data_IF_692166629826
#
_entry.id   IF_692166629826
#
_cell.length_a   1.000
_cell.length_b   1.000
_cell.length_c   1.000
_cell.angle_alpha   90.00
_cell.angle_beta   90.00
_cell.angle_gamma   90.00
#
_symmetry.space_group_name_H-M   'P 1'
#
loop_
_entity.id
_entity.type
_entity.pdbx_description
1 polymer ?
#
# COMPACT_ATOMS: atom_id res chain seq x y z
N UNK A 1 -4.02 -53.63 -55.75
CA UNK A 1 -3.28 -53.88 -54.66
C UNK A 1 -3.76 -52.79 -53.07
N UNK A 2 -5.15 -52.73 -53.17
CA UNK A 2 -5.43 -51.51 -52.31
C UNK A 2 -5.52 -52.29 -51.20
N UNK A 3 -4.53 -51.13 -50.17
CA UNK A 3 -4.45 -51.19 -48.58
C UNK A 3 -5.85 -50.58 -47.95
N UNK A 4 -6.39 -51.73 -47.56
CA UNK A 4 -7.75 -50.85 -46.62
C UNK A 4 -6.65 -51.32 -45.28
N UNK A 5 -6.99 -50.03 -44.72
CA UNK A 5 -6.78 -49.79 -43.65
C UNK A 5 -8.07 -49.71 -42.74
N UNK A 6 -7.80 -50.82 -41.62
CA UNK A 6 -8.95 -50.81 -40.73
C UNK A 6 -8.79 -50.19 -39.40
N UNK A 7 -10.00 -49.20 -39.73
CA UNK A 7 -10.06 -48.50 -38.15
C UNK A 7 -11.22 -49.54 -37.49
N UNK A 8 -9.96 -49.83 -36.38
CA UNK A 8 -10.80 -50.04 -34.84
C UNK A 8 -11.95 -49.19 -34.82
N UNK A 9 -13.12 -50.12 -34.45
CA UNK A 9 -14.16 -49.67 -33.34
C UNK A 9 -14.15 -48.94 -32.35
N UNK A 10 -14.30 -47.71 -32.48
CA UNK A 10 -14.25 -47.07 -31.22
C UNK A 10 -15.34 -47.73 -29.78
N UNK A 11 -14.97 -47.72 -28.99
CA UNK A 11 -16.28 -47.99 -27.99
C UNK A 11 -17.23 -46.96 -28.15
N UNK A 12 -18.41 -46.95 -28.23
CA UNK A 12 -19.54 -46.14 -28.35
C UNK A 12 -19.44 -45.49 -26.79
N UNK A 13 -19.39 -44.21 -27.02
CA UNK A 13 -19.30 -43.88 -25.63
C UNK A 13 -21.07 -43.35 -25.06
N UNK A 14 -21.47 -44.52 -23.81
CA UNK A 14 -22.76 -44.39 -23.63
C UNK A 14 -22.74 -43.01 -22.71
N UNK A 15 -24.26 -42.35 -23.36
CA UNK A 15 -23.87 -40.90 -23.22
C UNK A 15 -24.91 -40.97 -21.25
N UNK A 16 -23.72 -40.84 -20.57
CA UNK A 16 -23.89 -40.91 -19.35
C UNK A 16 -24.48 -39.77 -18.80
N UNK A 17 -25.53 -40.24 -18.31
CA UNK A 17 -26.68 -38.75 -18.10
C UNK A 17 -25.94 -38.00 -16.79
N UNK A 18 -25.42 -36.93 -17.24
CA UNK A 18 -25.34 -35.89 -16.35
C UNK A 18 -25.83 -35.92 -15.34
N UNK A 19 -25.57 -35.96 -14.13
CA UNK A 19 -26.36 -36.23 -13.02
C UNK A 19 -26.63 -34.38 -12.64
N UNK A 20 -27.97 -34.41 -12.88
CA UNK A 20 -28.61 -33.11 -12.91
C UNK A 20 -28.45 -32.80 -11.26
N UNK A 21 -27.66 -32.15 -10.90
CA UNK A 21 -26.92 -31.71 -9.63
C UNK A 21 -28.12 -30.81 -8.69
N UNK A 22 -28.47 -31.57 -7.64
CA UNK A 22 -29.75 -31.12 -6.64
C UNK A 22 -29.34 -30.42 -5.92
N UNK A 23 -29.55 -28.93 -6.19
CA UNK A 23 -29.71 -28.49 -5.05
C UNK A 23 -28.05 -27.35 -5.09
N UNK A 24 -27.61 -26.04 -5.49
CA UNK A 24 -26.71 -26.00 -5.49
C UNK A 24 -26.76 -24.60 -4.14
N UNK A 25 -27.23 -24.96 -3.05
CA UNK A 25 -27.00 -23.85 -2.02
C UNK A 25 -26.23 -23.56 -0.89
N UNK A 26 -25.14 -24.78 -1.15
CA UNK A 26 -23.97 -24.65 -0.61
C UNK A 26 -22.65 -23.76 -2.04
N UNK A 27 -22.95 -24.13 -2.87
CA UNK A 27 -22.44 -23.48 -3.85
C UNK A 27 -22.91 -21.55 -3.86
N UNK A 28 -24.76 -21.46 -3.67
CA UNK A 28 -24.69 -20.38 -3.86
C UNK A 28 -24.26 -20.06 -2.25
N UNK A 29 -24.45 -20.20 -1.33
CA UNK A 29 -23.66 -19.61 -0.41
C UNK A 29 -22.38 -19.77 -0.24
N UNK A 30 -21.57 -20.08 -0.89
CA UNK A 30 -20.16 -19.56 -1.63
C UNK A 30 -20.07 -18.70 -2.18
N UNK A 31 -20.96 -18.35 -3.09
CA UNK A 31 -20.91 -17.19 -3.57
C UNK A 31 -21.51 -15.91 -3.44
N UNK A 32 -22.37 -15.78 -2.99
CA UNK A 32 -23.34 -14.94 -1.81
C UNK A 32 -22.64 -14.58 -0.25
N UNK A 33 -21.70 -15.45 0.10
CA UNK A 33 -21.05 -15.92 1.65
C UNK A 33 -20.72 -14.04 2.29
N UNK A 34 -20.31 -13.59 1.09
CA UNK A 34 -20.02 -12.00 1.49
C UNK A 34 -20.88 -11.05 1.78
N UNK A 35 -22.20 -11.35 1.07
CA UNK A 35 -23.57 -10.14 1.19
C UNK A 35 -24.12 -11.03 2.21
N UNK A 36 -24.06 -12.07 2.52
CA UNK A 36 -25.04 -12.65 3.63
C UNK A 36 -24.34 -12.76 5.48
N UNK A 37 -22.76 -12.92 4.98
CA UNK A 37 -22.01 -12.31 6.32
C UNK A 37 -22.41 -10.70 6.56
N UNK A 38 -22.03 -9.55 5.64
CA UNK A 38 -22.91 -8.52 5.31
C UNK A 38 -24.15 -8.53 6.17
N UNK A 39 -25.47 -9.08 5.50
CA UNK A 39 -26.34 -8.95 5.59
C UNK A 39 -26.54 -9.11 7.38
N UNK A 40 -25.95 -10.43 7.66
CA UNK A 40 -26.03 -11.03 8.90
C UNK A 40 -25.65 -10.00 10.39
N UNK A 41 -24.31 -9.21 9.88
CA UNK A 41 -23.91 -8.31 10.72
C UNK A 41 -25.28 -6.82 10.53
N UNK A 42 -25.35 -6.60 9.62
CA UNK A 42 -26.75 -5.17 9.87
C UNK A 42 -27.88 -5.90 10.81
N UNK A 43 -27.90 -7.00 10.35
CA UNK A 43 -29.20 -7.57 11.33
C UNK A 43 -29.06 -7.49 12.72
N UNK A 44 -27.91 -8.00 13.39
CA UNK A 44 -27.35 -7.81 14.53
C UNK A 44 -26.83 -6.51 14.81
N UNK A 45 -26.32 -5.72 14.46
CA UNK A 45 -26.49 -4.42 14.64
C UNK A 45 -27.82 -3.64 14.93
N UNK A 46 -28.31 -3.67 14.00
CA UNK A 46 -29.68 -3.32 13.92
C UNK A 46 -30.53 -3.75 15.16
N UNK A 47 -30.44 -4.70 15.43
CA UNK A 47 -31.31 -4.79 16.94
C UNK A 47 -30.36 -4.85 17.89
N UNK A 48 -28.85 -4.79 18.33
CA UNK A 48 -27.86 -4.16 19.44
C UNK A 48 -27.12 -2.92 19.54
N UNK A 49 -27.91 -2.63 18.28
CA UNK A 49 -27.22 -1.16 18.52
C UNK A 49 -28.40 -0.06 18.41
N UNK A 50 -29.02 0.27 19.80
CA UNK A 50 -30.14 1.72 18.97
C UNK A 50 -30.31 2.81 17.90
N UNK A 51 -28.60 3.62 17.66
CA UNK A 51 -28.86 4.40 17.06
C UNK A 51 -28.06 3.92 15.63
N UNK A 52 -28.65 2.83 15.12
CA UNK A 52 -27.50 2.17 14.14
C UNK A 52 -28.07 3.02 13.25
N UNK A 53 -29.33 2.77 12.93
CA UNK A 53 -30.31 3.20 11.43
C UNK A 53 -30.61 4.62 11.65
N UNK A 54 -29.99 5.45 12.78
CA UNK A 54 -30.14 6.69 12.90
C UNK A 54 -29.96 7.87 11.80
N UNK A 55 -30.64 8.48 10.87
CA UNK A 55 -29.87 9.59 9.87
C UNK A 55 -28.65 9.98 10.14
N UNK A 56 -28.80 10.13 11.72
CA UNK A 56 -27.39 11.38 11.98
C UNK A 56 -25.66 9.82 11.83
N UNK A 57 -26.06 8.95 12.19
CA UNK A 57 -25.04 7.65 12.02
C UNK A 57 -24.96 6.97 10.32
N UNK A 58 -25.62 6.99 9.87
CA UNK A 58 -26.01 6.94 8.27
C UNK A 58 -25.32 7.82 7.71
N UNK A 59 -25.50 9.17 8.23
CA UNK A 59 -24.81 10.63 7.34
C UNK A 59 -23.05 10.54 7.72
N UNK A 60 -22.31 9.86 9.37
CA UNK A 60 -21.36 10.04 9.49
C UNK A 60 -20.72 8.78 8.49
N UNK A 61 -21.42 7.69 8.42
CA UNK A 61 -20.74 6.69 7.87
C UNK A 61 -20.61 6.96 6.55
N UNK A 62 -21.41 7.55 5.39
CA UNK A 62 -21.40 8.12 4.50
C UNK A 62 -19.98 9.03 4.31
N UNK A 63 -19.87 10.04 5.30
CA UNK A 63 -19.17 11.25 5.28
C UNK A 63 -17.60 10.71 5.23
N UNK A 64 -17.52 9.37 5.99
CA UNK A 64 -16.05 8.85 6.23
C UNK A 64 -15.93 8.24 4.90
N UNK A 65 -17.08 7.66 4.21
CA UNK A 65 -16.85 6.79 2.96
C UNK A 65 -16.64 7.56 2.04
N UNK A 66 -16.95 9.43 2.00
CA UNK A 66 -16.91 9.70 0.80
C UNK A 66 -15.60 10.17 1.30
N UNK A 67 -14.87 10.09 1.75
CA UNK A 67 -13.25 10.36 1.83
C UNK A 67 -12.47 9.30 1.34
N UNK A 68 -12.86 7.90 1.64
CA UNK A 68 -12.15 6.88 1.20
C UNK A 68 -12.68 6.20 -0.23
N UNK A 69 -13.98 6.84 -0.54
CA UNK A 69 -14.34 6.51 -2.07
C UNK A 69 -13.46 7.56 -3.12
N UNK A 70 -13.13 8.74 -2.39
CA UNK A 70 -12.12 10.38 -3.58
C UNK A 70 -10.84 8.82 -3.65
N UNK A 71 -10.11 8.20 -2.88
CA UNK A 71 -8.91 7.56 -2.85
C UNK A 71 -9.40 6.78 -3.36
N UNK A 72 -10.08 5.69 -3.22
CA UNK A 72 -10.51 4.60 -3.70
C UNK A 72 -10.63 4.99 -6.02
N UNK A 73 -11.11 5.58 -5.78
CA UNK A 73 -11.18 6.45 -7.42
C UNK A 73 -9.94 6.63 -7.95
N UNK A 74 -9.02 7.04 -6.88
CA UNK A 74 -7.47 7.51 -7.79
C UNK A 74 -6.91 6.24 -7.66
N UNK A 75 -6.67 5.17 -6.74
CA UNK A 75 -6.34 3.99 -6.92
C UNK A 75 -6.76 3.07 -8.01
N UNK A 76 -8.41 3.32 -8.53
CA UNK A 76 -8.73 2.66 -9.93
C UNK A 76 -8.14 3.18 -11.15
N UNK A 77 -8.14 4.77 -11.00
CA UNK A 77 -7.31 5.01 -12.57
C UNK A 77 -6.09 4.40 -12.49
N UNK A 78 -4.93 4.08 -11.37
CA UNK A 78 -3.87 3.44 -11.51
C UNK A 78 -3.88 2.11 -11.81
N UNK A 79 -4.79 1.30 -10.97
CA UNK A 79 -5.35 -0.18 -11.57
C UNK A 79 -5.34 -0.26 -12.87
N UNK A 80 -6.54 0.79 -13.93
CA UNK A 80 -6.90 0.67 -14.98
C UNK A 80 -5.09 0.50 -15.83
N UNK A 81 -4.59 1.42 -15.51
CA UNK A 81 -3.11 1.86 -16.73
C UNK A 81 -2.23 1.06 -16.29
N UNK A 82 -2.04 0.22 -15.04
CA UNK A 82 -1.20 -0.43 -14.18
C UNK A 82 -1.51 -2.08 -14.87
N UNK A 83 -2.94 -2.43 -15.25
CA UNK A 83 -3.40 -3.93 -15.95
C UNK A 83 -3.71 -5.02 -14.95
N UNK A 84 -3.89 -6.14 -14.81
CA UNK A 84 -4.33 -7.38 -14.41
C UNK A 84 -3.20 -7.87 -13.41
N UNK A 85 -1.91 -7.77 -13.57
CA UNK A 85 -0.40 -8.02 -12.38
C UNK A 85 -0.91 -7.02 -11.78
N UNK A 86 -1.20 -7.70 -10.11
CA UNK A 86 -0.90 -7.14 -9.05
C UNK A 86 0.49 -6.64 -8.54
N UNK A 87 1.52 -7.31 -9.49
CA UNK A 87 3.06 -7.02 -8.87
C UNK A 87 3.85 -6.22 -9.66
N UNK A 88 3.08 -6.10 -11.00
CA UNK A 88 3.85 -5.24 -12.20
C UNK A 88 2.60 -4.35 -12.49
N UNK A 89 1.29 -4.50 -11.97
CA UNK A 89 0.60 -2.98 -12.36
C UNK A 89 0.53 -2.00 -11.48
N UNK A 90 0.15 -0.70 -11.84
CA UNK A 90 0.47 0.43 -10.94
C UNK A 90 -0.32 -0.12 -9.49
N UNK A 91 0.23 0.09 -8.53
CA UNK A 91 -0.66 0.54 -7.04
C UNK A 91 0.17 1.24 -6.74
N UNK A 92 -1.10 2.43 -6.34
CA UNK A 92 -0.14 3.60 -5.21
C UNK A 92 -0.69 3.42 -3.92
N UNK A 93 0.24 3.03 -3.05
CA UNK A 93 0.22 2.91 -1.46
C UNK A 93 0.52 3.97 -0.87
N UNK A 94 1.62 5.32 -1.51
CA UNK A 94 1.39 6.46 -1.24
C UNK A 94 0.27 7.14 -0.78
N UNK A 95 -0.83 7.05 -1.63
CA UNK A 95 -2.26 7.45 -1.71
C UNK A 95 -3.03 8.14 -0.28
N UNK A 96 -2.79 7.34 0.56
CA UNK A 96 -3.21 7.65 1.68
C UNK A 96 -2.05 8.37 2.55
N UNK A 97 -0.75 8.28 2.76
CA UNK A 97 -0.02 9.08 3.20
C UNK A 97 -0.23 10.72 2.43
N UNK A 98 -0.20 10.61 0.92
CA UNK A 98 -0.60 11.79 0.46
C UNK A 98 -1.70 12.51 1.00
N UNK A 99 -2.91 12.06 1.14
CA UNK A 99 -4.06 12.60 2.52
C UNK A 99 -3.48 12.97 3.18
N UNK A 100 -2.59 12.61 3.91
CA UNK A 100 -2.21 13.35 5.19
C UNK A 100 -1.33 13.99 5.42
N UNK A 101 -0.58 13.68 4.32
CA UNK A 101 0.43 15.53 4.14
C UNK A 101 -0.30 16.70 3.42
N UNK A 102 -1.31 16.43 2.52
CA UNK A 102 -2.33 17.19 1.97
C UNK A 102 -3.14 18.24 2.91
N UNK A 103 -3.39 17.33 3.94
CA UNK A 103 -3.97 17.64 4.66
C UNK A 103 -3.53 18.71 6.21
N UNK A 104 -2.33 18.23 6.18
CA UNK A 104 -1.12 18.77 7.05
C UNK A 104 -0.70 20.21 6.42
N UNK A 105 -0.49 20.00 4.92
CA UNK A 105 -0.34 21.46 4.64
C UNK A 105 -1.18 22.71 4.39
N UNK A 106 -2.86 21.89 3.96
CA UNK A 106 -4.05 22.80 4.24
C UNK A 106 -4.15 23.23 5.64
N UNK A 107 -4.43 22.80 7.09
CA UNK A 107 -4.27 23.39 7.86
C UNK A 107 -3.27 24.37 8.73
N UNK A 108 -2.31 23.63 8.18
CA UNK A 108 -0.77 24.57 8.49
C UNK A 108 -1.18 25.69 7.77
N UNK A 109 -1.06 25.89 6.54
CA UNK A 109 -1.38 27.23 5.73
C UNK A 109 -2.88 28.16 6.66
N UNK A 110 -3.56 27.25 6.95
CA UNK A 110 -4.60 28.29 7.80
C UNK A 110 -4.31 28.56 8.74
N UNK A 111 -3.55 27.49 9.60
CA UNK A 111 -3.26 28.59 11.19
C UNK A 111 -2.16 29.60 10.80
N UNK A 112 -1.73 29.72 9.66
CA UNK A 112 0.00 30.27 9.41
C UNK A 112 -1.39 31.76 8.70
N UNK A 113 -2.92 32.21 8.49
CA UNK A 113 -3.24 33.23 8.41
C UNK A 113 -3.45 33.17 6.94
N UNK A 114 -3.52 32.51 6.28
CA UNK A 114 -3.56 32.13 4.25
C UNK A 114 -5.38 31.93 4.40
N UNK A 115 -5.85 32.25 3.43
CA UNK A 115 -7.17 31.91 3.43
C UNK A 115 -7.70 30.49 2.77
N UNK A 116 -8.97 29.91 2.71
CA UNK A 116 -9.12 28.58 2.24
C UNK A 116 -8.71 28.25 0.84
N UNK A 117 -8.52 29.22 -0.01
CA UNK A 117 -8.48 28.90 -1.70
C UNK A 117 -7.12 28.75 -1.55
N UNK A 118 -5.78 29.19 -1.19
CA UNK A 118 -4.76 29.46 -0.54
C UNK A 118 -4.11 28.35 -0.49
N UNK A 119 -4.86 27.43 0.95
CA UNK A 119 -4.67 26.49 1.96
C UNK A 119 -5.54 25.29 0.86
N UNK A 120 -6.62 25.34 0.19
CA UNK A 120 -6.60 23.88 -0.65
C UNK A 120 -5.93 24.17 -2.59
N UNK A 121 -5.01 25.32 -2.65
CA UNK A 121 -3.84 24.93 -3.71
C UNK A 121 -2.82 24.36 -3.23
N UNK A 122 -2.06 24.81 -2.16
CA UNK A 122 -1.28 23.80 -1.26
C UNK A 122 -1.53 22.46 -1.58
N UNK A 123 -2.68 22.04 -0.42
CA UNK A 123 -2.73 20.81 -0.55
C UNK A 123 -3.15 19.84 -2.46
N UNK A 124 -3.56 20.56 -3.22
CA UNK A 124 -3.94 19.86 -4.20
C UNK A 124 -2.57 20.13 -5.34
N UNK A 125 -1.86 21.18 -5.02
CA UNK A 125 -0.30 21.24 -5.27
C UNK A 125 0.50 19.80 -4.94
N UNK A 126 0.24 19.51 -3.24
CA UNK A 126 1.50 18.58 -2.82
C UNK A 126 1.14 17.30 -3.15
N UNK A 127 -0.30 16.90 -3.75
CA UNK A 127 -1.31 15.57 -3.86
C UNK A 127 -0.46 15.58 -5.59
N UNK A 128 0.13 16.63 -6.34
CA UNK A 128 -0.08 16.28 -7.33
C UNK A 128 1.56 15.94 -7.52
N UNK A 129 2.11 16.79 -6.61
CA UNK A 129 3.43 17.22 -6.07
C UNK A 129 4.19 15.35 -5.97
N UNK A 130 2.93 14.72 -5.11
CA UNK A 130 3.52 13.55 -5.03
C UNK A 130 3.04 12.51 -5.80
N UNK A 131 2.11 12.70 -6.65
CA UNK A 131 1.38 11.65 -8.22
C UNK A 131 2.82 11.66 -8.85
N UNK A 132 3.46 13.07 -9.11
CA UNK A 132 4.63 13.39 -10.06
C UNK A 132 5.79 12.75 -9.64
N UNK A 133 6.07 12.54 -8.23
CA UNK A 133 7.06 11.71 -7.89
C UNK A 133 7.42 10.21 -7.89
N UNK A 134 5.84 9.61 -8.05
CA UNK A 134 5.84 8.36 -7.92
C UNK A 134 5.50 7.83 -9.40
N UNK A 135 5.25 8.75 -10.59
CA UNK A 135 5.20 8.60 -11.69
C UNK A 135 6.68 8.70 -12.31
N UNK A 136 7.83 9.76 -11.89
CA UNK A 136 9.07 9.75 -12.30
C UNK A 136 9.52 8.38 -11.72
N UNK A 137 9.56 7.74 -10.69
CA UNK A 137 10.20 6.39 -9.84
C UNK A 137 9.38 5.09 -10.76
N UNK A 138 8.26 4.79 -10.83
CA UNK A 138 7.86 3.91 -12.03
C UNK A 138 8.40 4.11 -13.57
N UNK A 139 7.84 5.23 -14.19
CA UNK A 139 8.22 5.64 -15.31
C UNK A 139 9.45 6.07 -15.95
N UNK A 140 10.10 6.75 -15.03
CA UNK A 140 11.71 6.85 -15.49
C UNK A 140 12.40 5.97 -14.95
N UNK A 141 12.60 5.88 -13.54
CA UNK A 141 13.48 4.96 -12.82
C UNK A 141 13.53 3.22 -13.49
N UNK A 142 12.19 3.20 -13.47
CA UNK A 142 11.68 1.48 -13.72
C UNK A 142 11.42 0.75 -12.61
N UNK A 143 11.01 1.31 -11.50
CA UNK A 143 11.04 0.68 -10.14
C UNK A 143 9.70 0.14 -10.71
N UNK A 144 9.62 -1.05 -9.81
CA UNK A 144 8.09 -1.55 -9.35
C UNK A 144 7.50 -1.28 -8.78
N UNK A 145 5.75 -0.81 -9.07
CA UNK A 145 4.89 0.30 -8.38
C UNK A 145 5.03 0.52 -7.27
N UNK A 146 4.34 -0.76 -6.66
CA UNK A 146 4.42 -1.06 -5.33
C UNK A 146 5.58 -1.02 -4.66
N UNK A 147 6.88 -0.93 -4.67
CA UNK A 147 8.19 -0.83 -3.79
C UNK A 147 8.23 0.59 -4.59
N UNK A 148 8.13 1.62 -5.33
CA UNK A 148 8.43 2.67 -5.41
C UNK A 148 7.11 3.43 -4.60
N UNK A 149 5.94 3.38 -4.79
CA UNK A 149 4.64 4.05 -3.94
C UNK A 149 5.20 3.77 -2.03
N UNK A 150 5.61 2.52 -1.72
CA UNK A 150 5.59 2.01 -0.79
C UNK A 150 6.92 3.29 -0.25
N UNK A 151 7.79 3.42 -0.68
CA UNK A 151 9.08 3.95 -0.17
C UNK A 151 8.82 5.65 -0.29
N UNK A 152 7.94 6.02 -1.49
CA UNK A 152 6.96 7.19 -1.16
C UNK A 152 6.67 7.46 0.11
N UNK A 153 5.43 6.20 0.33
CA UNK A 153 4.59 6.23 1.60
C UNK A 153 5.44 6.82 2.66
N UNK A 154 6.39 6.34 2.81
CA UNK A 154 7.83 6.67 4.10
C UNK A 154 8.02 7.84 4.17
N UNK A 155 8.38 8.22 3.38
CA UNK A 155 9.05 9.44 3.11
C UNK A 155 7.89 10.85 3.32
N UNK A 156 6.66 10.69 2.65
CA UNK A 156 5.41 11.74 2.51
C UNK A 156 5.20 11.54 4.77
N UNK A 157 4.96 10.25 5.23
CA UNK A 157 4.60 10.01 6.49
C UNK A 157 5.52 10.93 7.64
N UNK A 158 6.96 10.61 7.17
CA UNK A 158 7.89 11.21 8.03
C UNK A 158 7.67 13.14 7.34
N UNK A 159 7.53 13.43 6.45
CA UNK A 159 7.17 14.67 6.48
C UNK A 159 6.06 15.58 6.86
N UNK A 160 4.86 14.51 6.78
CA UNK A 160 3.84 14.79 7.61
C UNK A 160 3.98 15.14 9.46
N UNK A 161 4.86 14.11 9.52
CA UNK A 161 5.29 13.74 11.09
C UNK A 161 6.47 15.86 11.22
N UNK A 162 7.19 15.69 10.28
CA UNK A 162 7.81 17.05 10.95
C UNK A 162 7.08 18.12 11.17
N UNK A 163 6.22 17.97 9.70
CA UNK A 163 5.43 19.57 9.45
C UNK A 163 4.36 19.56 10.57
N UNK A 164 4.03 18.47 11.49
CA UNK A 164 2.25 18.62 12.21
C UNK A 164 3.27 18.36 13.59
N UNK A 165 4.89 18.31 13.98
CA UNK A 165 5.10 18.42 14.92
C UNK A 165 4.70 17.24 15.83
N UNK A 166 3.98 16.18 15.19
CA UNK A 166 3.34 14.65 15.68
C UNK A 166 2.03 15.57 16.96
N UNK A 167 1.44 16.46 16.40
CA UNK A 167 0.56 17.22 16.85
C UNK A 167 -0.50 17.21 15.89
N UNK A 168 -2.12 17.21 16.21
CA UNK A 168 -3.29 17.29 15.57
C UNK A 168 -3.33 19.17 15.20
N UNK A 169 -3.16 19.09 13.72
CA UNK A 169 -3.37 20.79 13.58
C UNK A 169 -4.49 21.01 13.04
N UNK A 170 -5.00 21.60 14.37
CA UNK A 170 -6.18 22.31 14.14
C UNK A 170 -7.18 23.30 12.83
N UNK A 171 -8.44 22.84 12.10
CA UNK A 171 -8.34 24.03 11.07
C UNK A 171 -9.76 24.14 10.85
N UNK A 172 -10.56 25.62 11.26
CA UNK A 172 -11.82 25.95 11.24
C UNK A 172 -11.97 26.79 10.49
N UNK A 173 -12.70 26.87 9.02
CA UNK A 173 -13.54 27.77 8.33
C UNK A 173 -14.39 27.67 8.32
N UNK A 174 -15.32 28.57 7.72
CA UNK A 174 -16.86 28.38 6.93
C UNK A 174 -17.09 27.49 5.96
N UNK A 175 -15.54 27.72 5.12
CA UNK A 175 -15.73 26.68 4.05
C UNK A 175 -15.84 25.20 4.13
N UNK A 176 -14.68 25.14 5.41
CA UNK A 176 -14.57 23.64 6.21
C UNK A 176 -15.84 23.01 6.71
N UNK A 177 -16.73 23.84 7.53
CA UNK A 177 -17.93 23.69 7.85
C UNK A 177 -19.09 23.68 7.33
N UNK A 178 -18.92 24.18 6.18
CA UNK A 178 -20.19 24.17 5.21
C UNK A 178 -19.72 22.74 4.22
N UNK A 179 -19.37 22.00 3.75
CA UNK A 179 -18.26 21.12 3.51
C UNK A 179 -18.65 19.66 4.95
N UNK A 180 -18.23 19.79 5.73
CA UNK A 180 -18.86 19.05 6.47
C UNK A 180 -20.53 18.51 7.32
N UNK A 181 -20.73 20.27 7.04
CA UNK A 181 -22.32 20.03 7.43
C UNK A 181 -23.22 18.65 6.62
N UNK A 182 -24.35 18.27 7.20
CA UNK A 182 -25.22 17.49 7.19
C UNK A 182 -26.82 18.47 6.27
N UNK A 183 -27.08 17.82 5.21
CA UNK A 183 -28.40 18.43 4.70
C UNK A 183 -29.89 18.09 5.51
N UNK A 184 -30.82 19.10 5.24
CA UNK A 184 -31.95 18.54 6.15
C UNK A 184 -32.40 17.11 5.96
N UNK A 185 -31.82 16.25 5.28
CA UNK A 185 -32.04 14.88 4.44
C UNK A 185 -31.11 14.11 5.52
N UNK A 186 -30.25 14.96 6.31
CA UNK A 186 -29.18 14.05 7.42
C UNK A 186 -27.77 13.43 6.32
N UNK A 187 -27.79 13.86 5.08
CA UNK A 187 -26.90 13.28 3.72
C UNK A 187 -25.68 14.10 4.17
N UNK A 188 -24.64 14.06 4.53
CA UNK A 188 -23.64 14.97 4.55
C UNK A 188 -23.22 15.50 2.94
N UNK A 189 -22.51 17.13 3.25
CA UNK A 189 -21.92 17.33 1.83
C UNK A 189 -21.21 16.64 0.86
N UNK A 190 -20.25 16.11 2.07
CA UNK A 190 -18.84 14.83 1.53
C UNK A 190 -19.63 13.88 0.54
N UNK A 191 -20.54 13.39 0.54
CA UNK A 191 -21.24 12.36 -0.13
C UNK A 191 -21.97 12.60 -1.21
N UNK A 192 -22.53 13.97 -1.40
CA UNK A 192 -22.99 14.38 -2.76
C UNK A 192 -21.51 14.93 -3.63
N UNK A 193 -20.53 15.38 -2.94
CA UNK A 193 -19.05 15.91 -3.58
C UNK A 193 -18.73 14.21 -3.96
N UNK A 194 -18.56 13.00 -3.11
CA UNK A 194 -18.15 12.07 -3.75
C UNK A 194 -19.42 11.94 -4.98
N UNK A 195 -19.85 11.75 -5.06
CA UNK A 195 -21.33 11.12 -5.79
C UNK A 195 -20.86 11.79 -7.21
N UNK A 196 -20.57 13.34 -7.33
CA UNK A 196 -20.99 14.36 -8.39
C UNK A 196 -18.76 13.86 -8.91
N UNK A 197 -18.14 13.77 -8.01
CA UNK A 197 -16.10 13.30 -8.64
C UNK A 197 -16.73 12.47 -9.63
N UNK A 198 -16.93 11.23 -8.66
CA UNK A 198 -17.68 9.70 -8.99
C UNK A 198 -18.07 10.15 -10.79
N UNK A 199 -19.32 10.38 -10.81
CA UNK A 199 -19.83 10.94 -12.13
C UNK A 199 -19.10 11.83 -13.05
N UNK A 200 -18.19 12.42 -12.70
CA UNK A 200 -17.20 13.21 -13.47
C UNK A 200 -15.71 12.38 -13.77
N UNK A 201 -15.50 11.40 -12.93
CA UNK A 201 -14.09 10.37 -12.83
C UNK A 201 -14.62 9.45 -14.01
N UNK A 202 -15.86 8.68 -13.94
CA UNK A 202 -16.46 8.12 -14.16
C UNK A 202 -16.53 8.27 -15.99
N UNK A 203 -17.10 9.17 -15.83
CA UNK A 203 -17.71 9.91 -17.27
C UNK A 203 -16.22 10.09 -17.89
N UNK A 204 -14.87 10.59 -17.71
CA UNK A 204 -14.06 10.56 -18.20
C UNK A 204 -13.40 9.17 -19.11
N UNK A 205 -13.38 8.29 -17.49
CA UNK A 205 -12.95 7.28 -18.02
C UNK A 205 -13.76 6.06 -18.73
N UNK A 206 -15.08 6.21 -18.92
CA UNK A 206 -15.90 5.20 -19.83
C UNK A 206 -16.30 5.89 -20.84
N UNK A 207 -16.16 7.27 -20.91
CA UNK A 207 -16.71 8.34 -22.45
C UNK A 207 -15.69 8.57 -23.61
N UNK A 208 -14.74 8.86 -22.98
CA UNK A 208 -13.60 9.68 -23.72
C UNK A 208 -12.58 8.42 -24.27
N UNK A 209 -11.17 9.67 -24.84
CA UNK A 209 -9.93 8.59 -25.72
C UNK A 209 -9.20 8.31 -24.80
N UNK A 210 -9.45 9.18 -23.46
CA UNK A 210 -8.33 8.81 -22.47
C UNK A 210 -8.64 7.71 -21.46
N UNK A 211 -9.91 7.58 -21.30
CA UNK A 211 -10.13 6.49 -20.67
C UNK A 211 -9.88 4.84 -21.55
N UNK A 212 -10.02 4.83 -23.10
CA UNK A 212 -9.95 4.23 -24.03
C UNK A 212 -8.82 3.47 -23.82
N UNK A 213 -7.65 4.35 -24.06
CA UNK A 213 -5.94 4.25 -24.28
C UNK A 213 -5.67 3.94 -22.66
N UNK A 214 -6.03 4.27 -21.58
CA UNK A 214 -5.69 3.89 -20.09
C UNK A 214 -6.07 1.86 -20.14
N UNK A 215 -7.53 1.80 -20.48
CA UNK A 215 -7.78 0.47 -20.68
C UNK A 215 -6.70 -0.38 -21.67
N UNK A 216 -6.24 0.12 -23.16
CA UNK A 216 -5.75 -0.37 -23.98
C UNK A 216 -4.05 -1.02 -23.02
N UNK A 217 -3.55 0.25 -22.63
CA UNK A 217 -2.40 0.28 -21.97
C UNK A 217 -2.44 -0.75 -20.89
N UNK A 218 -3.15 -0.89 -19.96
CA UNK A 218 -3.23 -2.17 -18.93
C UNK A 218 -3.54 -3.05 -19.45
N UNK A 219 -4.43 -3.63 -20.08
CA UNK A 219 -4.45 -5.13 -20.45
C UNK A 219 -3.65 -5.26 -21.63
N UNK A 220 -2.85 -5.00 -22.67
CA UNK A 220 -2.09 -5.10 -23.82
C UNK A 220 -1.21 -3.95 -23.74
N UNK A 221 -0.16 -4.15 -22.96
CA UNK A 221 0.87 -2.92 -23.18
C UNK A 221 1.46 -3.40 -24.58
N UNK A 222 2.52 -4.67 -25.09
CA UNK A 222 2.74 -4.66 -26.43
C UNK A 222 2.04 -4.11 -26.96
N UNK A 223 0.64 -4.65 -27.91
CA UNK A 223 -0.09 -4.21 -28.48
C UNK A 223 -0.58 -2.29 -28.73
N UNK A 224 -0.46 -2.20 -27.59
CA UNK A 224 -0.70 -0.71 -27.27
C UNK A 224 0.72 0.58 -27.85
N UNK A 225 1.58 -0.37 -27.74
CA UNK A 225 3.15 0.27 -28.12
C UNK A 225 3.32 0.28 -29.51
N UNK A 226 2.93 -1.14 -29.99
CA UNK A 226 2.36 -1.55 -31.39
C UNK A 226 1.48 -0.22 -32.31
N UNK A 227 0.47 -0.10 -31.63
CA UNK A 227 0.04 0.83 -32.17
C UNK A 227 0.18 2.75 -31.46
N UNK A 228 1.24 2.86 -31.39
CA UNK A 228 1.74 3.97 -31.11
C UNK A 228 1.24 4.70 -29.78
N UNK A 229 1.05 3.76 -28.58
CA UNK A 229 0.34 4.47 -27.52
C UNK A 229 1.65 4.98 -27.01
N UNK A 230 1.39 6.55 -26.28
CA UNK A 230 2.82 7.23 -25.52
C UNK A 230 2.87 6.33 -23.78
N UNK A 231 2.94 4.89 -24.09
CA UNK A 231 3.07 4.06 -22.44
C UNK A 231 3.23 4.82 -21.40
N UNK A 232 4.00 5.67 -21.15
CA UNK A 232 4.43 6.14 -20.31
C UNK A 232 4.15 7.37 -19.59
N UNK A 233 3.40 8.19 -20.73
CA UNK A 233 2.99 9.31 -20.30
C UNK A 233 1.36 9.09 -19.87
N UNK A 234 0.62 8.05 -20.08
CA UNK A 234 -0.52 7.08 -19.88
C UNK A 234 -0.53 6.93 -18.11
N UNK A 235 0.64 5.96 -17.96
CA UNK A 235 0.50 5.98 -16.87
C UNK A 235 1.08 6.76 -16.07
N UNK A 236 1.96 7.50 -16.26
CA UNK A 236 2.42 8.73 -15.33
C UNK A 236 0.96 9.50 -14.78
N UNK A 237 0.12 10.32 -16.10
CA UNK A 237 -0.90 10.53 -15.95
C UNK A 237 -1.61 9.57 -15.08
N UNK A 238 -1.52 9.02 -14.68
CA UNK A 238 -2.77 8.09 -13.74
C UNK A 238 -2.05 7.96 -12.53
N UNK A 239 -0.98 8.46 -12.28
CA UNK A 239 0.08 8.56 -10.50
C UNK A 239 -0.57 9.59 -10.15
N UNK A 240 -0.05 10.68 -11.49
CA UNK A 240 -0.77 12.17 -11.10
C UNK A 240 -1.89 12.59 -10.77
N UNK A 241 -3.23 11.55 -11.51
CA UNK A 241 -4.50 11.46 -11.02
C UNK A 241 -4.83 11.12 -9.60
N UNK A 242 -4.03 9.92 -9.04
CA UNK A 242 -4.13 9.66 -8.33
C UNK A 242 -3.58 10.31 -6.99
N UNK A 243 -2.68 11.30 -7.42
CA UNK A 243 -2.36 12.17 -6.19
C UNK A 243 -2.63 13.56 -6.56
N UNK A 244 -3.91 13.82 -7.30
CA UNK A 244 -4.82 14.53 -7.03
C UNK A 244 -6.18 14.37 -6.07
N UNK A 245 -5.93 12.98 -6.30
CA UNK A 245 -7.47 12.12 -5.45
C UNK A 245 -6.84 12.48 -4.22
N UNK A 246 -5.52 11.78 -3.90
CA UNK A 246 -4.83 12.31 -1.84
C UNK A 246 -4.80 13.19 -2.14
N UNK A 247 -5.08 14.48 -2.60
CA UNK A 247 -4.93 15.99 -2.63
C UNK A 247 -6.08 16.75 -2.17
N UNK A 248 -7.34 16.06 -2.79
CA UNK A 248 -9.02 15.88 -2.39
C UNK A 248 -8.89 15.34 -1.27
N UNK A 249 -8.64 14.44 -1.10
CA UNK A 249 -9.20 13.89 0.15
C UNK A 249 -8.80 14.51 1.16
N UNK A 250 -7.73 14.73 0.81
CA UNK A 250 -6.94 15.65 2.23
C UNK A 250 -7.73 17.03 2.99
N UNK A 251 -8.12 17.41 1.92
CA UNK A 251 -9.17 19.06 2.40
C UNK A 251 -10.36 18.09 2.87
N UNK A 252 -10.99 16.89 2.16
CA UNK A 252 -12.03 16.44 2.75
C UNK A 252 -12.02 16.06 4.08
N UNK A 253 -10.74 15.24 4.03
CA UNK A 253 -10.52 14.57 5.59
C UNK A 253 -10.33 16.16 6.82
N UNK A 254 -9.34 17.27 6.67
CA UNK A 254 -9.94 18.52 7.47
C UNK A 254 -11.28 18.89 7.60
N UNK A 255 -11.56 18.82 6.10
CA UNK A 255 -13.42 19.52 6.83
C UNK A 255 -14.17 18.18 7.82
N UNK A 256 -14.03 16.73 7.29
CA UNK A 256 -14.38 16.32 8.30
C UNK A 256 -14.51 16.10 10.43
N UNK A 257 -12.64 15.82 9.96
CA UNK A 257 -12.02 15.99 11.27
C UNK A 257 -12.04 17.71 12.18
N UNK A 258 -12.43 18.67 11.42
CA UNK A 258 -12.05 20.06 11.55
C UNK A 258 -10.12 20.17 12.29
N UNK A 259 -9.35 19.60 11.00
CA UNK A 259 -8.50 19.48 11.85
C UNK A 259 -7.16 18.19 11.04
N UNK A 260 -5.74 18.53 10.97
CA UNK A 260 -5.02 17.33 10.69
C UNK A 260 -4.70 16.84 11.60
N UNK A 261 -4.86 14.99 11.72
CA UNK A 261 -4.22 13.88 12.74
C UNK A 261 -3.12 13.76 12.14
N UNK A 262 -1.60 13.79 12.66
CA UNK A 262 -0.84 13.13 11.95
C UNK A 262 -0.93 11.19 12.12
N UNK A 263 -0.74 10.91 10.75
CA UNK A 263 -0.78 9.28 10.68
C UNK A 263 -1.57 9.08 10.30
N UNK A 264 -3.06 9.64 9.62
CA UNK A 264 -4.55 9.45 9.11
C UNK A 264 -4.12 8.73 8.33
N UNK A 265 -2.93 8.78 7.47
CA UNK A 265 -2.85 7.68 6.22
C UNK A 265 -2.50 6.58 6.51
N UNK A 266 -1.84 6.32 7.27
CA UNK A 266 -0.49 4.95 7.98
C UNK A 266 -2.10 4.79 8.56
N UNK A 267 -2.93 5.33 9.22
CA UNK A 267 -4.42 4.21 9.47
C UNK A 267 -5.08 3.97 8.90
N UNK A 268 -5.39 4.15 7.75
CA UNK A 268 -6.03 3.19 6.68
C UNK A 268 -5.40 2.16 6.04
N UNK A 269 -4.27 2.20 6.21
CA UNK A 269 -3.47 1.09 5.55
C UNK A 269 -3.13 -0.27 6.85
N UNK A 270 -2.98 0.29 8.16
CA UNK A 270 -2.46 -0.05 8.99
C UNK A 270 -3.22 -0.74 10.05
N UNK A 271 -4.17 -1.13 9.88
CA UNK A 271 -4.85 -1.75 10.48
C UNK A 271 -4.55 -3.56 10.99
N UNK A 272 -3.62 -3.47 10.85
CA UNK A 272 -3.31 -5.02 11.37
C UNK A 272 -1.49 -4.83 11.98
N UNK A 273 -1.13 -4.49 12.74
CA UNK A 273 -0.05 -4.20 13.62
C UNK A 273 -0.11 -3.38 14.61
N UNK A 274 -1.36 -2.81 15.36
CA UNK A 274 -1.38 -2.55 16.54
C UNK A 274 -1.43 -2.86 18.24
N UNK A 275 -1.61 -4.46 17.87
CA UNK A 275 -2.12 -5.86 18.59
C UNK A 275 -0.49 -6.37 19.46
N UNK A 276 0.93 -6.27 18.81
CA UNK A 276 1.49 -7.29 19.10
C UNK A 276 2.88 -6.64 20.04
N UNK A 277 2.67 -4.73 20.36
CA UNK A 277 3.65 -4.36 21.51
C UNK A 277 3.30 -4.03 22.60
N UNK A 278 2.00 -4.71 22.97
CA UNK A 278 1.33 -4.07 24.34
C UNK A 278 1.33 -5.18 24.93
N UNK A 279 1.65 -6.63 24.52
CA UNK A 279 1.53 -7.92 25.35
C UNK A 279 3.04 -8.40 25.80
N UNK A 280 4.08 -7.23 25.46
CA UNK A 280 5.36 -7.88 26.09
C UNK A 280 5.73 -6.92 27.46
N UNK A 281 4.99 -5.50 27.76
CA UNK A 281 5.26 -5.27 28.86
C UNK A 281 4.71 -5.42 30.35
N UNK A 282 3.77 -6.20 30.21
CA UNK A 282 2.61 -6.22 31.60
C UNK A 282 3.65 -7.83 31.88
N UNK A 283 4.26 -8.56 31.99
CA UNK A 283 4.86 -9.82 32.49
C UNK A 283 6.31 -9.19 33.37
N UNK A 284 6.50 -7.86 33.24
CA UNK A 284 8.10 -7.42 34.58
C UNK A 284 7.91 -6.89 35.56
N UNK A 285 6.32 -6.18 35.52
CA UNK A 285 6.49 -5.62 36.99
C UNK A 285 5.34 -5.81 38.11
N UNK A 286 4.84 -7.36 37.89
CA UNK A 286 3.88 -7.62 39.10
C UNK A 286 4.58 -8.62 39.74
N UNK A 287 6.15 -8.61 39.66
CA UNK A 287 6.41 -9.80 41.19
C UNK A 287 7.17 -8.76 42.00
N UNK A 288 7.52 -7.67 41.74
CA UNK A 288 8.58 -6.70 42.67
C UNK A 288 7.62 -5.86 43.73
N UNK A 289 6.24 -5.92 43.24
CA UNK A 289 4.91 -5.50 44.57
C UNK A 289 4.91 -6.53 45.44
N UNK A 290 4.93 -7.64 44.67
CA UNK A 290 4.35 -9.14 45.95
C UNK A 290 5.04 -9.19 47.07
N UNK A 291 6.54 -8.95 46.89
CA UNK A 291 7.29 -9.54 48.06
C UNK A 291 7.58 -8.00 48.82
N UNK A 292 7.12 -7.03 48.48
CA UNK A 292 7.12 -5.97 50.05
C UNK A 292 5.96 -5.98 50.93
N UNK A 293 4.78 -6.53 50.97
CA UNK A 293 3.75 -6.74 51.58
C UNK A 293 4.32 -8.08 52.84
N UNK A 294 4.78 -8.87 53.29
CA UNK A 294 5.07 -9.66 54.63
C UNK A 294 6.30 -9.23 55.10
N UNK A 295 6.00 -8.72 56.09
CA UNK A 295 7.19 -8.14 57.50
C UNK A 295 6.50 -7.53 58.32
N UNK A 296 5.86 -8.04 59.39
CA UNK A 296 5.83 -6.69 60.08
C UNK A 296 7.05 -6.35 61.48
N UNK A 297 7.27 -5.24 61.86
CA UNK A 297 7.40 -4.81 63.24
C UNK A 297 8.73 -5.23 63.70
N UNK A 298 9.89 -4.86 63.74
CA UNK A 298 10.21 -4.76 65.60
C UNK A 298 11.48 -3.83 65.31
N UNK A 299 11.40 -2.78 66.09
CA UNK A 299 12.52 -2.90 67.13
C UNK A 299 13.54 -1.44 66.74
N UNK A 300 12.85 0.05 66.64
CA UNK A 300 14.01 0.82 67.44
C UNK A 300 15.00 0.96 68.22
N UNK A 301 16.10 1.89 67.92
CA UNK A 301 16.75 2.73 68.63
C UNK A 301 17.85 3.63 67.64
N UNK A 302 17.34 5.22 68.48
CA UNK A 302 18.58 5.88 68.92
C UNK A 302 19.61 6.95 67.82
N UNK A 303 18.83 8.16 68.19
CA UNK A 303 19.75 9.26 68.10
C UNK A 303 21.33 9.30 67.43
N UNK A 304 21.55 9.71 66.31
CA UNK A 304 22.62 11.25 66.73
C UNK A 304 22.91 12.10 65.85
N UNK A 305 23.27 13.22 66.36
CA UNK A 305 23.66 14.12 65.09
C UNK A 305 25.17 13.85 65.17
N UNK A 306 25.81 13.90 64.29
CA UNK A 306 27.01 14.96 63.84
C UNK A 306 27.05 15.62 62.16
N UNK A 307 27.48 16.60 61.57
CA UNK A 307 28.66 17.69 61.14
C UNK A 307 29.79 17.43 61.16
N UNK A 308 30.42 17.64 60.18
CA UNK A 308 31.47 17.45 59.62
C UNK A 308 33.10 16.34 60.45
N UNK A 309 33.39 15.84 59.68
CA UNK A 309 34.95 16.39 59.54
C UNK A 309 35.27 15.75 58.02
N UNK A 310 36.14 16.23 57.28
CA UNK A 310 37.26 16.56 55.92
C UNK A 310 38.28 15.93 56.41
N UNK A 311 38.89 15.45 55.05
CA UNK A 311 40.08 15.30 54.15
C UNK A 311 40.70 14.62 53.95
N UNK A 312 41.41 14.68 52.55
CA UNK A 312 42.04 14.23 51.79
C UNK A 312 42.22 12.98 51.08
N UNK A 313 41.95 12.88 49.71
CA UNK A 313 42.37 12.30 49.00
C UNK A 313 44.21 12.14 48.66
N UNK A 314 44.89 11.64 48.03
CA UNK A 314 44.62 9.55 47.01
C UNK A 314 44.95 8.92 47.15
N UNK A 315 45.96 7.81 46.12
CA UNK A 315 44.78 7.23 44.90
C UNK A 315 45.25 6.00 45.24
N UNK A 316 44.72 5.07 44.33
CA UNK A 316 44.97 3.91 43.36
C UNK A 316 43.74 2.75 43.83
N UNK A 317 43.98 1.94 42.75
CA UNK A 317 43.72 1.06 42.65
C UNK A 317 41.82 0.25 42.47
N UNK A 318 41.37 0.86 41.79
CA UNK A 318 40.12 0.01 40.66
C UNK A 318 40.83 -1.15 40.24
N UNK A 319 40.83 -2.22 41.09
CA UNK A 319 40.96 -3.78 40.99
C UNK A 319 39.68 -4.72 40.94
N UNK A 320 38.87 -4.60 40.79
CA UNK A 320 37.80 -5.02 41.33
C UNK A 320 36.42 -5.43 40.42
N UNK A 321 35.93 -4.57 40.48
CA UNK A 321 34.49 -4.17 39.25
C UNK A 321 35.25 -4.64 37.62
N UNK A 322 36.34 -5.22 37.17
CA UNK A 322 36.58 -5.41 35.56
C UNK A 322 35.95 -7.13 35.61
N UNK A 323 36.34 -8.13 36.19
CA UNK A 323 35.96 -9.46 36.34
C UNK A 323 34.71 -10.06 36.25
N UNK A 324 33.74 -9.34 36.04
CA UNK A 324 32.45 -10.03 36.17
C UNK A 324 31.09 -9.70 34.72
N UNK A 325 31.97 -8.97 34.13
CA UNK A 325 31.03 -8.30 32.94
C UNK A 325 31.72 -9.15 31.90
N UNK A 326 32.81 -10.14 31.87
CA UNK A 326 33.58 -10.49 30.66
C UNK A 326 32.96 -12.03 30.55
N UNK A 327 32.31 -12.85 31.36
CA UNK A 327 31.78 -14.22 31.11
C UNK A 327 30.82 -14.22 30.94
N UNK A 328 29.29 -13.14 31.00
CA UNK A 328 28.06 -13.57 29.90
C UNK A 328 28.01 -13.41 28.60
N UNK A 329 28.86 -12.53 27.90
CA UNK A 329 29.16 -12.39 26.40
C UNK A 329 29.95 -13.16 25.85
N UNK A 330 30.33 -14.71 25.84
CA UNK A 330 30.12 -15.51 25.18
C UNK A 330 29.53 -17.08 24.77
N UNK A 331 28.16 -16.82 24.92
CA UNK A 331 27.41 -17.93 24.83
C UNK A 331 26.18 -17.49 23.49
N UNK A 332 26.20 -16.01 23.10
CA UNK A 332 25.27 -15.94 21.76
C UNK A 332 26.07 -15.09 20.52
N UNK A 333 26.69 -16.00 20.32
CA UNK A 333 26.94 -15.49 18.66
C UNK A 333 28.24 -16.95 18.19
N UNK A 334 27.63 -17.77 17.73
CA UNK A 334 28.46 -18.56 16.94
C UNK A 334 27.03 -18.89 15.92
N UNK A 335 27.91 -19.03 14.65
CA UNK A 335 27.39 -19.39 13.30
C UNK A 335 25.80 -18.79 12.38
N UNK A 336 25.94 -17.50 12.10
CA UNK A 336 25.61 -17.10 10.65
C UNK A 336 26.51 -16.05 10.07
N UNK A 337 26.99 -15.93 8.86
CA UNK A 337 27.63 -14.97 8.15
C UNK A 337 28.51 -13.83 8.22
N UNK A 338 29.86 -14.31 8.07
CA UNK A 338 30.59 -13.00 7.90
C UNK A 338 30.65 -12.52 6.26
N UNK A 339 30.68 -10.73 6.33
CA UNK A 339 30.79 -10.35 5.20
C UNK A 339 31.76 -10.55 4.29
N UNK A 340 31.88 -9.80 2.71
CA UNK A 340 32.15 -8.78 2.04
C UNK A 340 33.87 -8.77 1.92
N UNK A 341 34.52 -8.88 0.90
CA UNK A 341 35.66 -8.76 0.59
C UNK A 341 35.79 -7.08 -0.69
N UNK A 342 35.93 -6.06 0.28
CA UNK A 342 36.54 -4.87 -1.30
C UNK A 342 37.67 -4.59 -1.21
N UNK A 343 38.26 -4.83 -1.83
CA UNK A 343 39.51 -3.60 -2.55
C UNK A 343 40.49 -3.60 -3.31
N UNK A 344 40.72 -2.50 -4.09
CA UNK A 344 41.60 -2.96 -5.68
C UNK A 344 43.29 -2.32 -5.05
N UNK A 345 43.63 -2.92 -5.61
CA UNK A 345 45.42 -2.14 -6.34
C UNK A 345 46.32 -2.94 -6.77
N UNK A 346 47.22 -3.16 -7.82
CA UNK A 346 48.75 -3.59 -7.33
C UNK A 346 48.80 -4.44 -8.78
N UNK A 347 49.12 -3.35 -9.92
CA UNK A 347 50.25 -3.91 -11.12
C UNK A 347 50.68 -5.38 -11.62
N UNK A 348 50.66 -5.95 -12.20
CA UNK A 348 51.79 -5.83 -13.30
C UNK A 348 51.47 -7.05 -14.56
N UNK A 349 51.97 -7.08 -15.80
CA UNK A 349 52.10 -7.60 -16.66
C UNK A 349 51.79 -8.80 -17.56
N UNK A 350 50.98 -8.21 -18.43
CA UNK A 350 51.10 -9.52 -19.73
C UNK A 350 52.30 -9.72 -20.13
N UNK A 351 52.87 -10.84 -20.94
CA UNK A 351 52.21 -11.78 -22.34
C UNK A 351 51.80 -13.35 -22.26
N UNK A 352 50.96 -13.86 -23.08
CA UNK A 352 51.23 -14.77 -24.07
C UNK A 352 50.70 -16.00 -23.98
N UNK A 353 50.05 -16.55 -24.66
CA UNK A 353 50.49 -18.33 -25.48
C UNK A 353 49.58 -19.50 -25.17
N UNK A 354 49.20 -19.92 -26.14
CA UNK A 354 48.82 -21.01 -26.64
C UNK A 354 48.34 -22.30 -25.55
N UNK A 355 47.56 -23.34 -25.91
CA UNK A 355 46.78 -23.91 -27.05
C UNK A 355 45.97 -25.00 -26.66
N UNK A 356 45.31 -24.99 -27.90
CA UNK A 356 44.58 -26.32 -28.07
C UNK A 356 43.57 -26.72 -27.54
N UNK A 357 42.32 -26.90 -28.10
CA UNK A 357 40.63 -28.51 -28.02
C UNK A 357 39.88 -27.62 -29.12
N UNK A 358 40.56 -28.47 -30.24
CA UNK A 358 39.26 -28.63 -31.22
C UNK A 358 38.25 -29.56 -30.90
N UNK A 359 36.84 -29.59 -31.81
CA UNK A 359 36.33 -29.22 -33.11
C UNK A 359 35.13 -30.50 -32.48
N UNK A 360 33.94 -29.67 -34.18
CA UNK A 360 33.02 -30.93 -34.12
C UNK A 360 31.86 -30.42 -33.20
N UNK A 361 30.33 -29.75 -33.83
CA UNK A 361 29.62 -30.29 -35.09
C UNK A 361 28.92 -29.17 -35.26
N UNK A 362 28.77 -28.47 -36.54
CA UNK A 362 28.01 -27.67 -36.77
C UNK A 362 27.21 -28.10 -38.59
N UNK A 363 26.06 -28.59 -38.20
CA UNK A 363 25.33 -28.27 -39.34
C UNK A 363 23.71 -28.90 -39.06
N UNK A 364 22.35 -28.24 -38.97
CA UNK A 364 21.55 -28.23 -39.68
C UNK A 364 21.43 -26.64 -40.40
N UNK A 365 21.23 -27.31 -41.96
CA UNK A 365 20.87 -26.63 -43.00
C UNK A 365 19.29 -26.54 -43.06
N UNK A 366 18.54 -26.10 -42.91
CA UNK A 366 18.06 -25.00 -43.76
C UNK A 366 17.12 -25.99 -44.89
N UNK A 367 15.67 -25.98 -44.49
CA UNK A 367 14.90 -26.90 -45.97
C UNK A 367 13.44 -26.03 -45.52
N UNK A 368 12.94 -25.12 -45.72
CA UNK A 368 11.68 -24.52 -46.45
C UNK A 368 11.67 -23.70 -47.07
N UNK A 369 11.84 -24.07 -48.47
CA UNK A 369 11.18 -23.18 -49.48
C UNK A 369 9.99 -23.89 -50.08
N UNK A 370 8.92 -22.80 -49.83
CA UNK A 370 8.10 -22.21 -51.28
C UNK A 370 7.51 -23.87 -52.08
N UNK A 371 6.43 -23.83 -52.32
CA UNK A 371 5.92 -24.48 -53.32
C UNK A 371 4.56 -23.48 -53.71
N UNK A 372 4.54 -22.54 -53.94
CA UNK A 372 3.05 -22.38 -55.26
C UNK A 372 2.90 -23.52 -56.07
N UNK A 373 1.47 -23.68 -56.22
CA UNK A 373 1.28 -24.43 -57.63
C UNK A 373 0.51 -23.74 -57.99
N UNK A 374 0.46 -23.84 -59.67
CA UNK A 374 -0.24 -22.86 -60.85
C UNK A 374 -1.40 -23.96 -61.25
N UNK A 375 -2.51 -23.25 -61.90
CA UNK A 375 -3.28 -24.48 -62.91
C UNK A 375 -4.02 -25.00 -62.06
N UNK A 376 -5.55 -24.02 -62.33
CA UNK A 376 -6.61 -25.04 -62.76
C UNK A 376 -7.33 -23.79 -62.96
N UNK A 377 -7.93 -23.33 -64.32
CA UNK A 377 -8.80 -22.91 -64.90
C UNK A 377 -9.37 -23.86 -65.39
N UNK A 378 -11.06 -23.70 -65.14
CA UNK A 378 -12.41 -23.92 -66.22
C UNK A 378 -12.29 -25.25 -67.02
N UNK A 379 -13.55 -25.95 -66.72
CA UNK A 379 -14.43 -25.77 -67.48
C UNK A 379 -15.64 -26.90 -67.33
N UNK A 380 -16.60 -27.03 -67.74
CA UNK A 380 -18.11 -27.77 -67.28
C UNK A 380 -19.01 -27.74 -65.47
N UNK A 381 -19.91 -27.02 -65.79
CA UNK A 381 -21.03 -26.64 -66.85
C UNK A 381 -21.72 -25.86 -66.28
#
# INVERSE_FOLDING_TARGET
MSADVQFGSLPAIAGDGAPRSKGNLAAAALRFGSLLAFAFILVIFSLTAPYFFTIGNIGNVLGQSAIAGVLAIGLTIVLIAGGSNVVTGGIDLSLAANMGLSAAVYASLIQLGYGDATAAAGAIITGLAIGAVNAVAVVLAGIVPLLATLAVMNVIAGLELVLTQNTVVPASTDVLTAISTSDSFGIPVLAYILIGFTAVVAAIVQYTPIGLRLYAVGEFPDAARAAGLPLERLVAGAFIASGLCGGLAGILSVSYLSGSTTGSGEMLLRHHRSNRRDHLDVNGDGLHSLLRQRLPAQRNRRHLHRHDLLAARPPECRRHRARRSAAQRRRQWSASDRPEFLLAAGRHRQPHLLSAGLQLHQQESGRYLSRRNPDNAGTMT
#
